data_IF_155166484071
#
_entry.id   IF_155166484071
#
_cell.length_a   1.000
_cell.length_b   1.000
_cell.length_c   1.000
_cell.angle_alpha   90.00
_cell.angle_beta   90.00
_cell.angle_gamma   90.00
#
_symmetry.space_group_name_H-M   'P 1'
#
loop_
_entity.id
_entity.type
_entity.pdbx_description
1 polymer ?
#
# COMPACT_ATOMS: atom_id res chain seq x y z
N UNK A 1 9.48 -1.34 17.65
CA UNK A 1 9.74 -1.73 16.88
C UNK A 1 10.35 -3.29 16.44
N UNK A 2 10.20 -4.07 16.32
CA UNK A 2 10.33 -4.80 15.92
C UNK A 2 10.12 -4.83 14.75
N UNK A 3 11.55 -5.12 14.05
CA UNK A 3 10.99 -5.34 12.28
C UNK A 3 11.78 -6.55 12.18
N UNK A 4 10.32 -7.49 11.73
CA UNK A 4 9.86 -8.38 11.41
C UNK A 4 10.81 -9.07 10.26
N UNK A 5 12.25 -9.72 10.65
CA UNK A 5 13.01 -10.03 9.01
C UNK A 5 12.77 -11.54 9.36
N UNK A 6 11.77 -11.64 8.70
CA UNK A 6 11.03 -12.48 8.01
C UNK A 6 12.07 -13.08 7.13
N UNK A 7 13.23 -14.45 6.68
CA UNK A 7 14.26 -14.75 6.52
C UNK A 7 13.48 -15.02 4.89
N UNK A 8 12.05 -15.48 4.75
CA UNK A 8 11.56 -15.48 3.29
C UNK A 8 11.54 -14.07 2.70
N UNK A 9 11.34 -13.20 3.15
CA UNK A 9 11.37 -11.37 2.81
C UNK A 9 12.56 -11.13 2.37
N UNK A 10 13.77 -11.58 3.26
CA UNK A 10 14.83 -11.24 2.73
C UNK A 10 15.53 -11.68 1.47
N UNK A 11 15.15 -13.02 0.86
CA UNK A 11 15.76 -14.31 0.46
C UNK A 11 14.99 -13.21 -1.01
N UNK A 12 13.66 -12.53 -0.90
CA UNK A 12 12.92 -12.82 -2.25
C UNK A 12 13.45 -11.17 -2.36
N UNK A 13 13.17 -10.22 -1.39
CA UNK A 13 13.94 -8.61 -1.62
C UNK A 13 15.07 -8.95 -2.51
N UNK A 14 16.16 -9.79 -2.36
CA UNK A 14 17.36 -9.96 -2.94
C UNK A 14 17.68 -10.86 -4.10
N UNK A 15 16.42 -10.88 -5.05
CA UNK A 15 16.48 -11.25 -6.20
C UNK A 15 16.63 -10.11 -7.29
N UNK A 16 17.49 -10.56 -8.14
CA UNK A 16 17.41 -9.20 -9.17
C UNK A 16 16.25 -9.02 -10.09
N UNK A 17 15.51 -7.76 -10.20
CA UNK A 17 14.17 -7.86 -10.90
C UNK A 17 14.61 -6.88 -12.20
N UNK A 18 13.96 -8.27 -13.25
CA UNK A 18 13.56 -7.14 -14.67
C UNK A 18 12.41 -6.47 -14.58
N UNK A 19 12.41 -5.80 -15.97
CA UNK A 19 11.26 -4.73 -16.24
C UNK A 19 10.12 -5.56 -17.48
N UNK A 20 10.81 -6.91 -17.13
CA UNK A 20 9.49 -8.00 -17.88
C UNK A 20 8.52 -8.71 -17.21
N UNK A 21 7.18 -8.24 -17.42
CA UNK A 21 5.97 -8.67 -16.83
C UNK A 21 5.77 -10.18 -16.38
N UNK A 22 6.44 -11.61 -16.52
CA UNK A 22 6.32 -12.30 -16.39
C UNK A 22 7.22 -12.55 -15.04
N UNK A 23 8.41 -11.85 -15.12
CA UNK A 23 9.29 -11.07 -13.97
C UNK A 23 8.29 -10.76 -12.54
N UNK A 24 7.78 -9.69 -12.78
CA UNK A 24 7.23 -9.11 -11.73
C UNK A 24 5.90 -10.17 -11.32
N UNK A 25 5.45 -10.51 -11.58
CA UNK A 25 4.47 -11.41 -11.67
C UNK A 25 4.86 -12.92 -11.26
N UNK A 26 5.99 -13.29 -11.48
CA UNK A 26 6.73 -13.90 -10.34
C UNK A 26 7.26 -14.20 -9.44
N UNK A 27 7.72 -12.42 -9.36
CA UNK A 27 7.90 -11.97 -7.84
C UNK A 27 6.81 -11.62 -6.87
N UNK A 28 5.47 -10.97 -7.66
CA UNK A 28 4.19 -10.92 -6.82
C UNK A 28 3.91 -12.14 -5.97
N UNK A 29 4.44 -13.04 -7.25
CA UNK A 29 3.34 -14.65 -6.50
C UNK A 29 4.30 -14.75 -5.82
N UNK A 30 5.47 -14.63 -5.25
CA UNK A 30 6.32 -15.17 -4.08
C UNK A 30 6.14 -14.31 -3.25
N UNK A 31 5.63 -12.86 -3.20
CA UNK A 31 5.57 -12.06 -1.68
C UNK A 31 3.93 -12.00 -1.75
N UNK A 32 2.84 -12.89 -2.02
CA UNK A 32 1.83 -12.73 -1.26
C UNK A 32 1.58 -13.33 -0.28
N UNK A 33 2.45 -14.28 0.28
CA UNK A 33 2.31 -14.69 2.04
C UNK A 33 2.36 -13.32 2.92
N UNK A 34 2.90 -12.47 2.10
CA UNK A 34 3.39 -11.27 3.25
C UNK A 34 2.40 -9.82 2.42
N UNK A 35 1.70 -9.32 3.82
CA UNK A 35 1.36 -7.80 2.91
C UNK A 35 1.63 -7.35 2.26
N UNK A 36 0.55 -6.57 1.78
CA UNK A 36 0.55 -5.75 0.67
C UNK A 36 1.33 -4.52 0.25
N UNK A 37 1.69 -3.71 1.69
CA UNK A 37 2.00 -2.64 1.84
C UNK A 37 3.75 -3.20 1.62
N UNK A 38 4.35 -4.33 1.61
CA UNK A 38 5.76 -4.63 1.31
C UNK A 38 6.07 -4.78 0.09
N UNK A 39 5.21 -5.52 -0.49
CA UNK A 39 4.86 -5.63 -1.79
C UNK A 39 5.15 -4.53 -2.64
N UNK A 40 4.61 -3.69 -2.27
CA UNK A 40 4.39 -2.19 -3.19
C UNK A 40 5.83 -1.34 -3.28
N UNK A 41 6.69 -1.59 -1.85
CA UNK A 41 7.64 -0.67 -1.27
C UNK A 41 8.77 -1.91 -2.17
N UNK A 42 8.87 -2.73 -1.59
CA UNK A 42 10.04 -3.94 -1.99
C UNK A 42 10.09 -3.47 -4.23
N UNK A 43 9.01 -3.76 -4.41
CA UNK A 43 8.90 -3.70 -6.18
C UNK A 43 8.82 -2.25 -6.13
N UNK A 44 8.79 -0.89 -6.04
CA UNK A 44 8.55 0.33 -5.89
C UNK A 44 10.65 0.78 -6.06
N UNK A 45 11.17 0.09 -4.96
CA UNK A 45 12.52 0.67 -4.54
C UNK A 45 13.52 -0.36 -6.17
N UNK A 46 12.70 -1.77 -6.57
CA UNK A 46 13.58 -2.33 -7.61
C UNK A 46 13.23 -1.94 -8.47
N UNK A 47 12.27 -1.63 -8.75
CA UNK A 47 11.67 -1.13 -10.47
C UNK A 47 12.27 0.79 -10.77
N UNK A 48 12.66 1.10 -9.51
CA UNK A 48 12.70 2.39 -9.04
C UNK A 48 11.21 3.34 -9.59
N UNK A 49 10.52 3.31 -9.21
CA UNK A 49 9.04 3.60 -9.79
C UNK A 49 8.52 4.08 -8.46
N UNK A 50 7.79 4.76 -8.72
CA UNK A 50 6.65 5.64 -7.56
C UNK A 50 5.70 4.56 -7.10
N UNK A 51 5.06 4.43 -5.87
CA UNK A 51 4.23 3.82 -5.23
C UNK A 51 2.80 3.95 -6.19
N UNK A 52 2.89 5.05 -6.57
CA UNK A 52 1.10 5.39 -7.46
C UNK A 52 1.50 3.69 -8.59
N UNK A 53 2.85 4.18 -9.58
CA UNK A 53 2.82 3.08 -10.50
C UNK A 53 2.88 1.61 -10.28
N UNK A 54 3.58 1.39 -8.89
CA UNK A 54 3.88 -0.20 -8.78
C UNK A 54 2.53 -0.57 -8.01
N UNK A 55 1.68 0.70 -7.56
CA UNK A 55 0.32 -0.07 -7.18
C UNK A 55 -0.97 -0.60 -8.22
N UNK A 56 -0.28 0.72 -9.27
CA UNK A 56 -1.38 0.03 -10.52
C UNK A 56 -0.98 -1.34 -10.98
N UNK A 57 0.84 -1.55 -11.06
CA UNK A 57 1.43 -3.03 -11.49
C UNK A 57 0.50 -4.42 -10.82
N UNK A 58 0.95 -3.61 -9.33
CA UNK A 58 0.50 -5.03 -8.63
C UNK A 58 -0.88 -4.87 -8.72
N UNK A 59 -2.05 -4.13 -8.55
CA UNK A 59 -3.48 -4.21 -8.72
C UNK A 59 -3.91 -5.20 -10.16
N UNK A 60 -3.37 -4.98 -10.99
CA UNK A 60 -3.26 -5.10 -12.43
C UNK A 60 -2.42 -7.00 -12.82
N UNK A 61 -1.74 -7.26 -12.06
CA UNK A 61 -1.19 -8.43 -11.68
C UNK A 61 -2.25 -9.77 -11.84
N UNK A 62 -1.91 -10.96 -12.46
CA UNK A 62 -2.76 -11.88 -12.77
C UNK A 62 -2.34 -12.62 -11.18
N UNK A 63 -1.34 -12.32 -10.98
CA UNK A 63 -0.95 -12.72 -9.38
C UNK A 63 -2.05 -12.50 -8.22
N UNK A 64 -2.23 -10.77 -8.30
CA UNK A 64 -2.75 -10.55 -7.26
C UNK A 64 -4.35 -10.41 -7.11
N UNK A 65 -4.89 -11.04 -8.07
CA UNK A 65 -6.49 -10.79 -8.77
C UNK A 65 -7.40 -11.84 -7.17
N UNK A 66 -6.87 -12.68 -6.63
CA UNK A 66 -7.34 -12.99 -5.36
C UNK A 66 -7.72 -12.00 -4.45
N UNK A 67 -6.74 -11.77 -4.15
CA UNK A 67 -6.65 -10.43 -2.97
C UNK A 67 -6.73 -9.35 -3.14
N UNK A 68 -7.22 -8.51 -4.57
CA UNK A 68 -7.35 -7.47 -5.19
C UNK A 68 -9.31 -6.96 -4.66
N UNK A 69 -9.92 -8.03 -4.09
CA UNK A 69 -11.21 -7.53 -3.88
C UNK A 69 -10.82 -7.33 -1.91
N UNK A 70 -10.11 -7.78 -1.32
CA UNK A 70 -9.88 -7.15 -0.30
C UNK A 70 -8.97 -6.71 -0.01
N UNK A 71 -8.36 -6.16 -0.88
CA UNK A 71 -7.56 -4.94 -0.79
C UNK A 71 -8.64 -3.65 -1.07
N UNK A 72 -9.25 -3.50 -2.23
CA UNK A 72 -10.12 -2.73 -2.37
C UNK A 72 -10.92 -2.41 -0.90
N UNK A 73 -11.38 -2.98 -0.16
CA UNK A 73 -12.53 -3.31 0.95
C UNK A 73 -11.69 -2.61 2.14
N UNK A 74 -10.36 -3.03 2.55
CA UNK A 74 -9.86 -2.49 3.58
C UNK A 74 -9.63 -1.38 3.18
N UNK A 75 -9.26 -0.96 1.62
CA UNK A 75 -8.75 0.72 1.71
C UNK A 75 -9.96 1.36 1.62
N UNK A 76 -11.03 0.87 1.19
CA UNK A 76 -12.20 1.68 1.52
C UNK A 76 -12.64 1.65 3.25
N UNK A 77 -13.15 0.83 3.32
CA UNK A 77 -12.89 0.80 5.33
C UNK A 77 -12.22 1.99 5.83
N UNK A 78 -10.66 1.72 5.44
CA UNK A 78 -9.20 2.86 5.90
C UNK A 78 -10.27 4.68 5.80
N UNK A 79 -10.57 4.75 3.94
CA UNK A 79 -11.18 5.54 3.43
C UNK A 79 -12.05 6.60 4.12
N UNK A 80 -12.95 5.31 4.37
CA UNK A 80 -14.26 5.69 5.50
C UNK A 80 -14.01 6.27 6.72
N UNK A 81 -13.28 5.24 7.47
CA UNK A 81 -13.01 5.83 9.04
C UNK A 81 -12.20 7.39 9.24
N UNK A 82 -10.85 7.41 7.93
CA UNK A 82 -10.38 8.82 8.06
C UNK A 82 -11.22 9.90 7.73
N UNK A 83 -12.69 10.18 6.54
CA UNK A 83 -13.14 10.78 6.29
C UNK A 83 -14.37 10.97 7.39
N UNK A 84 -14.32 10.14 8.25
CA UNK A 84 -15.61 10.21 9.43
C UNK A 84 -14.73 11.39 10.67
N UNK A 85 -13.03 11.26 10.56
CA UNK A 85 -12.14 11.69 11.22
C UNK A 85 -11.42 13.04 11.02
N UNK A 86 -11.47 13.06 9.96
CA UNK A 86 -11.49 14.31 9.22
C UNK A 86 -11.98 15.68 9.56
N UNK A 87 -10.75 16.69 9.85
CA UNK A 87 -11.69 18.32 10.45
C UNK A 87 -12.03 18.60 9.28
N UNK A 88 -11.52 18.40 7.85
CA UNK A 88 -12.22 18.81 6.42
C UNK A 88 -12.40 17.75 5.17
N UNK A 89 -13.54 17.57 4.87
CA UNK A 89 -13.59 16.96 3.73
C UNK A 89 -14.06 17.74 2.49
N UNK A 90 -13.14 17.89 1.58
CA UNK A 90 -13.48 18.58 0.28
C UNK A 90 -13.50 17.65 -0.86
N UNK A 91 -14.82 17.58 -2.00
CA UNK A 91 -14.95 16.94 -3.05
C UNK A 91 -15.06 17.95 -4.08
N UNK A 92 -13.82 17.58 -5.04
CA UNK A 92 -13.68 17.71 -6.17
C UNK A 92 -14.57 17.03 -7.20
N UNK A 93 -14.54 17.12 -8.38
CA UNK A 93 -15.52 16.25 -9.47
C UNK A 93 -14.41 15.02 -9.79
N UNK A 94 -13.01 15.52 -9.56
CA UNK A 94 -11.83 14.20 -9.79
C UNK A 94 -11.17 14.04 -8.94
N UNK A 95 -11.37 14.84 -7.24
CA UNK A 95 -10.45 14.63 -6.22
C UNK A 95 -11.48 14.73 -5.21
N UNK A 96 -11.04 14.09 -3.55
CA UNK A 96 -11.65 13.75 -2.36
C UNK A 96 -10.52 14.27 -1.48
N UNK A 97 -10.10 15.15 -0.64
CA UNK A 97 -9.25 15.79 -0.22
C UNK A 97 -9.51 15.83 1.25
N UNK A 98 -8.77 15.33 2.12
CA UNK A 98 -9.14 15.18 3.56
C UNK A 98 -8.12 15.51 4.39
N UNK A 99 -8.51 16.67 5.44
CA UNK A 99 -7.57 17.35 5.91
C UNK A 99 -7.86 17.23 7.74
N UNK A 100 -6.25 16.89 8.13
CA UNK A 100 -6.44 17.14 9.83
C UNK A 100 -5.38 17.88 10.42
N UNK A 101 -6.23 18.51 11.41
CA UNK A 101 -5.37 20.05 12.09
C UNK A 101 -4.97 19.00 13.30
N UNK A 102 -3.77 18.89 13.23
CA UNK A 102 -2.98 18.27 14.21
C UNK A 102 -2.97 18.99 15.73
N UNK A 103 -3.16 20.14 15.23
CA UNK A 103 -3.19 21.19 16.44
C UNK A 103 -4.39 21.06 17.22
N UNK A 104 -5.03 21.22 17.02
CA UNK A 104 -6.73 21.49 17.61
C UNK A 104 -6.54 19.68 18.14
N UNK A 105 -5.72 18.34 18.08
CA UNK A 105 -5.85 17.38 19.13
C UNK A 105 -4.76 17.41 19.57
N UNK A 106 -3.97 18.61 20.26
CA UNK A 106 -2.70 18.76 20.80
C UNK A 106 -3.07 19.56 22.27
N UNK A 107 -4.05 20.38 22.19
CA UNK A 107 -4.54 21.32 22.73
C UNK A 107 -5.97 20.67 24.12
N UNK A 108 -6.38 19.41 23.84
CA UNK A 108 -7.66 18.91 24.99
C UNK A 108 -6.50 18.18 26.20
N UNK A 109 -7.22 18.46 27.46
CA UNK A 109 -6.74 17.39 28.30
C UNK A 109 -6.91 16.12 28.28
N UNK A 110 -6.60 15.27 28.08
CA UNK A 110 -6.30 13.98 28.21
C UNK A 110 -6.76 13.75 29.89
N UNK A 111 -8.33 13.16 29.24
CA UNK A 111 -9.38 12.84 30.83
C UNK A 111 -9.12 11.31 30.56
#
# INVERSE_FOLDING_TARGET
MHFINDPKIEIVSNRELTSHPDDINSFIEELKSVNASLILTILARKLKLSLKEVTHIVLNSPAWIEHKESFYQFNEGVFKEWSKNADKVEVTDDKISLTFDLKKDLDGPRQ
#
